data_IF_216327159137
#
_entry.id   IF_216327159137
#
_cell.length_a   1.000
_cell.length_b   1.000
_cell.length_c   1.000
_cell.angle_alpha   90.00
_cell.angle_beta   90.00
_cell.angle_gamma   90.00
#
_symmetry.space_group_name_H-M   'P 1'
#
loop_
_entity.id
_entity.type
_entity.pdbx_description
1 polymer ?
#
# COMPACT_ATOMS: atom_id res chain seq x y z
N UNK A 1 15.26 3.02 -6.38
CA UNK A 1 16.22 2.58 -7.95
C UNK A 1 15.57 1.27 -8.23
N UNK A 2 16.09 1.07 -9.93
CA UNK A 2 15.49 0.07 -11.03
C UNK A 2 16.41 -1.08 -10.86
N UNK A 3 16.04 -1.96 -9.87
CA UNK A 3 17.00 -2.98 -9.24
C UNK A 3 17.19 -3.76 -10.97
N UNK A 4 15.90 -3.78 -11.58
CA UNK A 4 16.13 -4.67 -12.89
C UNK A 4 17.34 -3.96 -13.91
N UNK A 5 17.03 -3.09 -14.20
CA UNK A 5 18.21 -2.11 -14.44
C UNK A 5 19.58 -2.47 -14.17
N UNK A 6 19.97 -2.11 -12.86
CA UNK A 6 21.34 -2.63 -12.47
C UNK A 6 21.42 -3.86 -13.00
N UNK A 7 20.47 -4.73 -13.18
CA UNK A 7 21.00 -6.50 -13.24
C UNK A 7 20.70 -6.98 -14.70
N UNK A 8 20.42 -5.48 -15.29
CA UNK A 8 20.74 -5.97 -16.64
C UNK A 8 21.70 -6.06 -17.93
N UNK A 9 21.85 -7.11 -18.42
CA UNK A 9 22.96 -7.89 -19.18
C UNK A 9 23.23 -7.54 -20.13
N UNK A 10 22.05 -6.83 -20.58
CA UNK A 10 22.00 -6.08 -21.80
C UNK A 10 22.76 -4.85 -22.03
N UNK A 11 23.15 -4.34 -20.88
CA UNK A 11 24.12 -3.30 -20.57
C UNK A 11 25.66 -3.32 -20.35
N UNK A 12 25.94 -5.07 -20.29
CA UNK A 12 27.24 -5.32 -20.40
C UNK A 12 27.65 -5.52 -22.08
N UNK A 13 26.51 -5.76 -22.54
CA UNK A 13 27.01 -6.03 -23.97
C UNK A 13 26.76 -4.53 -25.03
N UNK A 14 25.84 -4.21 -24.62
CA UNK A 14 25.80 -2.62 -25.40
C UNK A 14 26.18 -1.03 -24.81
N UNK A 15 26.42 -1.24 -23.38
CA UNK A 15 26.79 -0.21 -23.20
C UNK A 15 25.71 0.72 -21.90
N UNK A 16 24.18 0.13 -22.23
CA UNK A 16 23.12 0.82 -21.90
C UNK A 16 22.20 -0.74 -21.54
N UNK A 17 21.58 -0.25 -20.24
CA UNK A 17 20.48 -1.21 -19.58
C UNK A 17 19.45 -0.47 -20.47
N UNK A 18 18.17 -1.73 -20.74
CA UNK A 18 17.21 -1.64 -21.14
C UNK A 18 16.08 -0.99 -19.93
N UNK A 19 15.62 -0.22 -20.60
CA UNK A 19 14.61 1.25 -19.36
C UNK A 19 13.98 0.78 -18.84
N UNK A 20 13.69 -0.24 -18.24
CA UNK A 20 12.15 -1.57 -17.69
C UNK A 20 11.26 -0.40 -16.70
N UNK A 21 11.82 -0.10 -15.81
CA UNK A 21 11.41 1.34 -15.05
C UNK A 21 10.41 1.98 -15.91
N UNK A 22 11.45 3.19 -16.54
CA UNK A 22 10.37 3.98 -17.37
C UNK A 22 9.73 2.94 -18.39
N UNK A 23 9.74 2.20 -18.51
CA UNK A 23 8.78 1.41 -19.54
C UNK A 23 7.63 1.22 -19.15
N UNK A 24 7.63 0.51 -17.65
CA UNK A 24 6.45 0.01 -16.82
C UNK A 24 5.53 1.99 -16.65
N UNK A 25 6.48 2.92 -16.40
CA UNK A 25 6.10 3.96 -15.66
C UNK A 25 5.24 4.69 -16.93
N UNK A 26 5.59 4.37 -18.11
CA UNK A 26 5.34 4.98 -19.27
C UNK A 26 3.52 4.18 -19.70
N UNK A 27 3.92 3.03 -19.63
CA UNK A 27 2.49 2.02 -19.87
C UNK A 27 1.67 2.53 -18.69
N UNK A 28 1.75 2.65 -17.95
CA UNK A 28 0.57 2.60 -16.88
C UNK A 28 -0.02 4.24 -16.72
N UNK A 29 0.93 5.10 -16.93
CA UNK A 29 0.45 6.56 -16.93
C UNK A 29 -0.38 6.52 -18.32
N UNK A 30 -0.19 6.52 -19.48
CA UNK A 30 -0.84 6.45 -20.53
C UNK A 30 -1.85 5.62 -20.05
N UNK A 31 -2.16 4.63 -19.41
CA UNK A 31 -3.50 3.73 -19.55
C UNK A 31 -4.18 4.62 -18.50
N UNK A 32 -3.24 5.32 -17.41
CA UNK A 32 -4.18 6.14 -16.38
C UNK A 32 -4.89 7.67 -17.55
N UNK A 33 -4.17 7.92 -18.42
CA UNK A 33 -4.37 8.98 -19.19
C UNK A 33 -5.09 8.99 -19.65
N UNK A 34 -5.09 8.03 -20.54
CA UNK A 34 -6.18 7.64 -21.72
C UNK A 34 -7.83 6.85 -21.30
N UNK A 35 -7.28 6.95 -19.64
CA UNK A 35 -9.03 6.61 -19.01
C UNK A 35 -9.28 4.95 -19.37
N UNK A 36 -7.88 4.15 -19.67
CA UNK A 36 -8.29 2.50 -19.79
C UNK A 36 -8.31 1.72 -18.97
N UNK A 37 -7.47 2.67 -17.67
CA UNK A 37 -8.07 1.70 -16.57
C UNK A 37 -9.19 2.81 -15.03
N UNK A 38 -10.01 1.87 -15.60
CA UNK A 38 -11.35 2.10 -14.94
C UNK A 38 -12.04 1.32 -13.79
N UNK A 39 -13.03 1.79 -13.45
CA UNK A 39 -13.33 0.46 -12.21
C UNK A 39 -14.20 -0.50 -12.92
N UNK A 40 -13.60 -2.11 -12.48
CA UNK A 40 -14.27 -2.96 -13.38
C UNK A 40 -14.83 -3.85 -12.29
N UNK A 41 -15.87 -4.27 -11.73
CA UNK A 41 -16.65 -4.74 -10.57
C UNK A 41 -16.64 -6.29 -11.43
N UNK A 42 -16.67 -7.31 -9.87
CA UNK A 42 -16.86 -8.55 -10.57
C UNK A 42 -18.21 -8.79 -10.80
N UNK A 43 -18.21 -9.42 -12.25
CA UNK A 43 -19.86 -9.69 -13.16
C UNK A 43 -20.88 -10.22 -11.95
N UNK A 44 -20.06 -11.28 -11.05
CA UNK A 44 -20.40 -11.56 -10.10
C UNK A 44 -20.02 -11.77 -8.35
N UNK A 45 -21.07 -12.20 -7.21
CA UNK A 45 -20.60 -12.36 -6.15
C UNK A 45 -20.75 -13.77 -5.41
N UNK A 46 -19.80 -13.66 -4.47
CA UNK A 46 -19.95 -15.13 -3.87
C UNK A 46 -20.49 -15.50 -2.90
N UNK A 47 -20.99 -14.58 -2.51
CA UNK A 47 -21.52 -14.20 -1.33
C UNK A 47 -20.89 -14.28 -0.12
N UNK A 48 -18.80 -14.28 -0.32
CA UNK A 48 -18.35 -14.43 0.85
C UNK A 48 -18.08 -13.44 1.45
N UNK A 49 -17.68 -12.79 2.35
CA UNK A 49 -16.79 -12.00 2.99
C UNK A 49 -15.40 -12.02 3.67
N UNK A 50 -14.68 -11.14 3.60
CA UNK A 50 -12.85 -11.10 3.63
C UNK A 50 -12.99 -10.11 4.47
N UNK A 51 -12.41 -10.14 5.82
CA UNK A 51 -11.29 -9.21 6.15
C UNK A 51 -9.87 -9.26 5.60
N UNK A 52 -9.31 -7.99 5.10
CA UNK A 52 -7.89 -7.69 5.23
C UNK A 52 -7.42 -6.41 6.35
N UNK A 53 -6.35 -7.39 7.16
CA UNK A 53 -5.80 -6.56 8.00
C UNK A 53 -4.75 -5.50 7.64
N UNK A 54 -4.67 -4.28 7.45
CA UNK A 54 -3.55 -3.64 6.67
C UNK A 54 -3.86 -3.26 5.63
N UNK A 55 -3.72 -1.78 4.93
CA UNK A 55 -3.53 -1.83 4.21
C UNK A 55 -2.48 -1.07 2.75
N UNK A 56 -1.34 -1.42 3.25
CA UNK A 56 0.17 -1.35 2.94
C UNK A 56 0.05 -2.41 1.23
N UNK A 57 1.32 -2.64 0.86
CA UNK A 57 0.96 -2.74 -0.53
C UNK A 57 0.82 -4.33 -0.53
N UNK A 58 0.90 -5.01 0.06
CA UNK A 58 0.53 -6.58 0.37
C UNK A 58 -1.45 -6.79 0.77
N UNK A 59 -1.84 -5.63 1.18
CA UNK A 59 -3.34 -5.46 1.40
C UNK A 59 -3.98 -5.06 0.24
N UNK A 60 -3.42 -4.10 -0.21
CA UNK A 60 -4.09 -3.75 -1.32
C UNK A 60 -4.06 -4.44 -2.48
N UNK A 61 -2.63 -5.78 -2.21
CA UNK A 61 -3.02 -6.68 -3.69
C UNK A 61 -3.60 -8.20 -3.31
N UNK A 62 -3.52 -7.93 -2.16
CA UNK A 62 -4.79 -9.32 -1.71
C UNK A 62 -6.68 -8.63 -1.71
N UNK A 63 -6.53 -7.41 -1.37
CA UNK A 63 -8.20 -6.95 -1.69
C UNK A 63 -8.29 -6.76 -2.92
N UNK A 64 -7.74 -6.59 -3.89
CA UNK A 64 -7.89 -6.80 -5.50
C UNK A 64 -8.20 -7.69 -5.67
N UNK A 65 -7.36 -8.48 -5.51
CA UNK A 65 -7.06 -10.11 -5.90
C UNK A 65 -8.22 -10.71 -5.38
N UNK A 66 -9.35 -10.74 -4.10
CA UNK A 66 -9.93 -11.46 -4.04
C UNK A 66 -11.57 -10.59 -4.50
N UNK A 67 -11.22 -9.47 -4.73
CA UNK A 67 -12.20 -8.30 -4.96
C UNK A 67 -12.66 -9.13 -6.64
N UNK A 68 -12.01 -9.13 -6.94
CA UNK A 68 -12.23 -9.67 -9.10
C UNK A 68 -12.21 -10.79 -8.45
N UNK A 69 -12.15 -11.68 -7.75
CA UNK A 69 -12.87 -13.04 -7.76
C UNK A 69 -14.39 -13.11 -6.91
N UNK A 70 -14.83 -11.73 -7.02
CA UNK A 70 -16.26 -11.81 -6.63
C UNK A 70 -16.21 -12.02 -4.88
N UNK A 71 -15.47 -12.11 -4.04
CA UNK A 71 -15.86 -12.06 -2.52
C UNK A 71 -16.32 -10.68 -2.02
N UNK A 72 -16.76 -10.23 -1.18
CA UNK A 72 -16.66 -8.84 -0.45
C UNK A 72 -15.78 -8.56 0.36
N UNK A 73 -15.09 -6.99 0.26
CA UNK A 73 -13.29 -7.26 1.01
C UNK A 73 -13.55 -6.08 1.68
N UNK A 74 -13.64 -5.97 2.77
CA UNK A 74 -13.32 -4.84 3.91
C UNK A 74 -11.89 -5.17 4.65
N UNK A 75 -10.97 -3.68 4.29
CA UNK A 75 -9.69 -3.44 4.19
C UNK A 75 -9.67 -2.64 5.73
N UNK A 76 -9.28 -3.18 6.71
CA UNK A 76 -9.36 -2.68 8.14
C UNK A 76 -7.80 -2.16 8.02
N UNK A 77 -7.51 -0.29 8.46
CA UNK A 77 -6.00 -0.14 8.45
C UNK A 77 -6.08 0.94 10.06
N UNK A 78 -5.10 0.87 10.44
CA UNK A 78 -4.75 1.69 11.57
C UNK A 78 -4.73 2.99 11.36
N UNK A 79 -4.22 3.59 10.34
CA UNK A 79 -3.87 5.18 10.40
C UNK A 79 -5.02 5.82 9.76
N UNK A 80 -5.08 7.22 9.83
CA UNK A 80 -6.02 8.03 9.42
C UNK A 80 -6.33 8.12 7.68
N UNK A 81 -5.07 7.44 7.15
CA UNK A 81 -4.62 6.81 5.26
C UNK A 81 -4.50 5.76 4.81
N UNK A 82 -5.03 5.37 3.71
CA UNK A 82 -4.87 3.73 3.15
C UNK A 82 -3.66 4.06 2.79
N UNK A 83 -2.99 2.58 2.60
CA UNK A 83 -1.45 2.62 1.69
C UNK A 83 -0.39 2.10 2.84
N UNK A 84 -0.40 2.33 3.98
CA UNK A 84 0.65 1.48 4.86
C UNK A 84 2.35 2.69 4.66
N UNK A 85 2.80 2.09 4.42
CA UNK A 85 4.51 2.65 3.89
C UNK A 85 4.25 3.28 2.69
N UNK A 86 3.25 2.85 1.80
CA UNK A 86 3.24 3.90 0.65
C UNK A 86 2.78 4.92 1.16
N UNK A 87 1.90 5.09 1.89
CA UNK A 87 1.45 6.50 2.48
C UNK A 87 2.51 7.24 3.30
N UNK A 88 2.81 6.59 4.13
CA UNK A 88 3.49 7.33 5.07
C UNK A 88 5.29 6.87 5.23
N UNK A 89 5.65 6.30 4.75
CA UNK A 89 6.78 5.30 4.88
C UNK A 89 7.93 5.96 3.34
N UNK A 90 7.67 6.76 2.16
CA UNK A 90 7.93 6.98 1.01
C UNK A 90 7.70 8.30 0.76
N UNK A 91 8.54 9.63 0.43
CA UNK A 91 8.60 10.81 0.59
C UNK A 91 7.58 11.11 -0.53
N UNK A 92 7.25 12.57 -0.79
CA UNK A 92 5.97 12.70 -1.87
C UNK A 92 7.09 12.84 -3.14
N UNK A 93 8.33 13.34 -2.90
CA UNK A 93 9.36 13.50 -4.22
C UNK A 93 9.17 12.23 -4.93
N UNK A 94 9.09 11.01 -4.15
CA UNK A 94 9.69 9.30 -4.37
C UNK A 94 8.28 9.07 -5.29
N UNK A 95 7.66 9.17 -4.86
CA UNK A 95 6.10 8.98 -4.81
C UNK A 95 4.81 9.74 -4.62
N UNK A 96 3.99 10.68 -5.49
CA UNK A 96 3.06 11.15 -4.82
C UNK A 96 2.11 10.50 -4.60
N UNK A 97 1.69 11.55 -3.07
CA UNK A 97 0.36 10.03 -2.88
C UNK A 97 -1.27 9.90 -4.01
N UNK A 98 -1.02 10.85 -4.91
CA UNK A 98 -2.19 10.93 -5.97
C UNK A 98 -2.12 9.79 -6.44
N UNK A 99 -1.13 9.02 -6.88
CA UNK A 99 -0.55 7.51 -7.39
C UNK A 99 -1.60 6.81 -6.60
N UNK A 100 -1.24 6.86 -5.29
CA UNK A 100 -1.98 5.79 -4.59
C UNK A 100 -3.74 5.86 -4.05
N UNK A 101 -4.09 7.33 -4.37
CA UNK A 101 -5.17 7.77 -3.96
C UNK A 101 -6.17 7.35 -5.35
N UNK A 102 -5.48 7.62 -6.62
CA UNK A 102 -6.49 6.89 -7.68
C UNK A 102 -6.54 5.67 -8.09
N UNK A 103 -5.79 5.11 -7.14
CA UNK A 103 -5.83 3.20 -7.10
C UNK A 103 -6.96 2.57 -5.93
N UNK A 104 -6.80 3.80 -5.10
CA UNK A 104 -7.50 2.98 -4.08
C UNK A 104 -9.11 3.98 -4.55
N UNK A 105 -9.36 4.63 -5.04
CA UNK A 105 -10.84 5.23 -5.38
C UNK A 105 -11.17 4.12 -6.37
N UNK A 106 -10.44 3.40 -7.80
CA UNK A 106 -10.38 2.34 -8.82
C UNK A 106 -11.03 0.89 -7.77
N UNK A 107 -10.16 0.24 -6.58
CA UNK A 107 -10.79 -0.28 -6.02
C UNK A 107 -12.29 0.13 -5.06
N UNK A 108 -12.45 1.03 -4.70
CA UNK A 108 -13.84 1.75 -4.15
C UNK A 108 -14.96 1.50 -5.10
N UNK A 109 -14.46 1.84 -6.54
CA UNK A 109 -15.94 1.82 -6.84
C UNK A 109 -16.09 0.71 -7.58
N UNK A 110 -14.47 -0.45 -7.42
CA UNK A 110 -15.20 -1.86 -7.69
C UNK A 110 -15.41 -2.75 -6.59
N UNK A 111 -16.18 -2.03 -5.42
CA UNK A 111 -16.72 -2.49 -4.33
C UNK A 111 -15.59 -3.33 -3.00
N UNK A 112 -14.32 -2.50 -2.64
CA UNK A 112 -13.96 -2.88 -1.85
C UNK A 112 -13.85 -1.35 -0.75
N UNK A 113 -14.53 -1.99 0.50
CA UNK A 113 -14.81 -1.29 1.53
C UNK A 113 -13.36 -1.12 2.03
N UNK A 114 -12.99 0.23 2.51
CA UNK A 114 -11.43 0.67 3.61
C UNK A 114 -12.34 1.41 4.46
N UNK A 115 -11.90 0.42 5.86
CA UNK A 115 -11.95 1.39 7.21
C UNK A 115 -11.01 2.12 8.07
N UNK A 116 -10.68 2.97 7.66
CA UNK A 116 -9.06 3.66 8.44
C UNK A 116 -9.36 3.79 10.05
N UNK A 117 -8.48 4.21 10.70
CA UNK A 117 -8.83 4.65 12.40
C UNK A 117 -9.13 3.26 12.60
N UNK A 118 -8.81 2.19 12.44
CA UNK A 118 -9.34 0.53 12.49
C UNK A 118 -8.41 0.09 13.07
N UNK A 119 -7.58 0.38 14.48
CA UNK A 119 -6.03 -0.78 14.44
C UNK A 119 -6.83 -2.02 15.39
N UNK A 120 -6.78 -3.00 14.69
CA UNK A 120 -7.18 -4.35 15.30
C UNK A 120 -6.07 -5.21 16.24
N UNK A 121 -6.45 -5.65 17.05
CA UNK A 121 -6.03 -6.31 18.10
C UNK A 121 -5.84 -4.81 19.32
N UNK A 122 -6.36 -3.65 19.08
CA UNK A 122 -6.07 -2.98 19.69
C UNK A 122 -7.65 -2.29 19.92
N UNK A 123 -8.10 -1.55 19.00
CA UNK A 123 -9.30 -0.32 19.59
C UNK A 123 -10.24 -1.75 19.03
N UNK A 124 -9.93 -2.62 18.11
CA UNK A 124 -11.03 -3.10 17.53
C UNK A 124 -10.69 -4.94 17.45
N UNK A 125 -11.21 -5.47 18.57
CA UNK A 125 -11.01 -6.94 18.45
C UNK A 125 -11.10 -7.87 17.62
N UNK A 126 -9.59 -8.61 18.06
CA UNK A 126 -9.87 -9.98 16.65
C UNK A 126 -11.28 -10.68 16.09
N UNK A 127 -11.58 -10.94 17.43
CA UNK A 127 -12.55 -11.62 17.52
C UNK A 127 -14.23 -11.48 16.86
N UNK A 128 -14.07 -10.15 16.85
CA UNK A 128 -14.76 -9.33 16.31
C UNK A 128 -14.91 -9.34 14.66
N UNK A 129 -13.64 -9.58 13.83
CA UNK A 129 -13.27 -10.08 12.90
C UNK A 129 -13.46 -11.54 12.27
N UNK A 130 -13.13 -12.44 13.35
CA UNK A 130 -13.32 -13.95 13.17
C UNK A 130 -15.05 -14.02 12.99
N UNK A 131 -15.83 -13.41 13.73
CA UNK A 131 -16.92 -14.37 13.78
C UNK A 131 -17.65 -13.18 13.07
N UNK A 132 -17.23 -11.81 12.04
CA UNK A 132 -18.13 -10.95 11.59
C UNK A 132 -17.69 -11.66 9.57
N UNK A 133 -16.77 -12.43 9.50
CA UNK A 133 -16.46 -12.59 8.37
C UNK A 133 -15.75 -14.05 7.72
N UNK A 134 -16.28 -14.57 6.67
CA UNK A 134 -15.49 -15.67 6.27
C UNK A 134 -13.85 -16.28 6.31
N UNK A 135 -13.49 -15.18 5.75
CA UNK A 135 -11.69 -15.75 6.32
C UNK A 135 -10.86 -14.01 6.83
N UNK A 136 -9.89 -13.87 7.54
CA UNK A 136 -9.14 -13.04 7.61
C UNK A 136 -7.91 -13.14 7.16
N UNK A 137 -7.29 -12.03 6.33
CA UNK A 137 -5.72 -12.16 5.66
C UNK A 137 -5.28 -11.27 6.36
N UNK A 138 -4.28 -11.57 7.39
CA UNK A 138 -2.89 -10.27 7.77
C UNK A 138 -1.65 -9.87 7.50
N UNK A 139 -2.16 -8.77 6.84
CA UNK A 139 -1.72 -8.00 5.86
C UNK A 139 -0.82 -6.45 7.06
N UNK A 140 -0.50 -6.99 8.38
CA UNK A 140 0.37 -5.90 8.98
C UNK A 140 1.39 -5.45 8.76
N UNK A 141 2.09 -6.40 7.90
CA UNK A 141 3.69 -5.76 8.00
C UNK A 141 4.51 -5.44 9.10
N UNK A 142 5.48 -4.86 9.23
CA UNK A 142 6.63 -5.04 10.66
C UNK A 142 6.81 -3.32 11.31
N UNK A 143 5.79 -3.69 12.61
CA UNK A 143 5.60 -2.27 13.06
C UNK A 143 7.13 -2.03 14.12
N UNK A 144 7.89 -3.14 14.68
CA UNK A 144 8.81 -2.91 15.46
C UNK A 144 9.50 -2.69 14.63
N UNK A 145 10.34 -1.37 14.88
CA UNK A 145 12.18 -0.95 14.19
C UNK A 145 13.04 -1.64 15.01
N UNK A 146 14.10 -1.85 14.20
CA UNK A 146 15.21 -1.92 14.12
C UNK A 146 15.96 -1.55 14.76
N UNK A 147 16.75 -1.03 16.04
CA UNK A 147 17.50 -0.08 16.75
C UNK A 147 18.99 -0.34 16.74
N UNK A 148 19.94 0.25 16.72
CA UNK A 148 21.40 0.54 17.14
C UNK A 148 21.51 0.65 18.67
N UNK A 149 22.43 -0.40 19.10
CA UNK A 149 22.89 -0.47 20.74
C UNK A 149 24.35 0.42 20.62
N UNK A 150 23.76 2.03 20.40
CA UNK A 150 25.41 2.51 20.28
C UNK A 150 25.40 4.03 20.90
N UNK A 151 26.55 4.57 21.51
CA UNK A 151 26.57 5.30 22.15
C UNK A 151 25.85 6.72 21.88
N UNK A 152 25.04 7.38 22.32
CA UNK A 152 24.25 8.39 21.80
C UNK A 152 22.87 8.65 20.93
N UNK A 153 22.55 7.13 21.04
CA UNK A 153 21.40 6.52 20.31
C UNK A 153 20.43 7.73 21.08
N UNK A 154 20.07 7.51 22.07
CA UNK A 154 19.23 8.79 22.91
C UNK A 154 19.23 9.97 22.52
N UNK A 155 20.27 10.60 22.22
CA UNK A 155 20.16 12.07 21.97
C UNK A 155 19.25 12.67 21.50
N UNK A 156 18.95 14.19 21.31
CA UNK A 156 17.61 14.97 20.74
C UNK A 156 18.28 14.42 19.65
N UNK A 157 17.20 14.74 18.84
CA UNK A 157 17.19 14.87 16.78
C UNK A 157 17.43 13.22 16.52
N UNK A 158 17.63 11.94 17.24
CA UNK A 158 17.77 11.09 16.79
C UNK A 158 16.65 10.35 16.73
N UNK A 159 15.84 10.44 15.16
CA UNK A 159 14.34 9.67 15.23
C UNK A 159 14.39 8.22 14.26
N UNK A 160 13.50 7.64 14.51
CA UNK A 160 13.22 6.59 13.77
C UNK A 160 12.55 6.82 12.23
N UNK A 161 13.14 6.19 11.18
CA UNK A 161 12.97 6.72 9.75
C UNK A 161 11.19 6.42 9.82
N UNK A 162 10.70 5.63 10.04
CA UNK A 162 9.41 5.35 9.46
C UNK A 162 8.67 6.61 10.31
N UNK A 163 8.98 7.28 11.75
CA UNK A 163 8.16 8.07 12.48
C UNK A 163 8.40 9.21 11.95
N UNK A 164 9.83 9.48 11.75
CA UNK A 164 9.83 10.88 10.74
C UNK A 164 9.45 11.03 9.72
N UNK A 165 9.41 9.83 8.85
CA UNK A 165 8.85 9.96 7.10
C UNK A 165 7.18 10.38 7.27
N UNK A 166 6.85 9.92 8.71
CA UNK A 166 5.09 9.78 8.71
C UNK A 166 4.81 10.97 9.43
N UNK A 167 5.98 11.65 9.96
CA UNK A 167 4.99 13.11 10.53
C UNK A 167 5.52 14.09 9.30
N UNK A 168 6.34 13.70 8.30
CA UNK A 168 6.51 14.67 7.63
C UNK A 168 5.73 14.56 6.67
N UNK A 169 5.48 13.33 6.36
CA UNK A 169 3.99 13.10 4.90
C UNK A 169 2.75 13.59 5.66
N UNK A 170 2.61 13.77 6.87
CA UNK A 170 1.37 13.91 7.66
C UNK A 170 1.55 15.39 7.26
N UNK A 171 2.72 16.43 8.08
CA UNK A 171 2.46 18.05 8.11
C UNK A 171 2.41 18.62 6.28
N UNK A 172 2.92 17.67 5.24
CA UNK A 172 2.30 17.81 3.84
C UNK A 172 1.36 18.13 4.04
N UNK A 173 0.20 16.70 4.15
CA UNK A 173 -1.04 16.30 3.28
C UNK A 173 -1.77 17.40 4.56
N UNK A 174 -1.67 17.93 5.62
CA UNK A 174 -2.75 18.27 6.49
C UNK A 174 -2.84 19.69 6.36
N UNK A 175 -1.45 20.36 5.54
CA UNK A 175 -1.54 21.91 5.46
C UNK A 175 -2.20 22.01 3.96
#
# INVERSE_FOLDING_TARGET
PALCEAACTCGDVTGSSVTVRENEHAIIETAYAKGWLHAAPPPSRTGKSIAVVGSGPSGLSVAEYLNKRGHAVTVFERADRVGGLLMYGIPNMKLDKSVIERRIKIMQAEGVEFRTNMDVGGAVAAEELLNGYDAVVLCCGAKKARDLNVPGRDANGVHFAVDYLTSVTRSLLDS
#
